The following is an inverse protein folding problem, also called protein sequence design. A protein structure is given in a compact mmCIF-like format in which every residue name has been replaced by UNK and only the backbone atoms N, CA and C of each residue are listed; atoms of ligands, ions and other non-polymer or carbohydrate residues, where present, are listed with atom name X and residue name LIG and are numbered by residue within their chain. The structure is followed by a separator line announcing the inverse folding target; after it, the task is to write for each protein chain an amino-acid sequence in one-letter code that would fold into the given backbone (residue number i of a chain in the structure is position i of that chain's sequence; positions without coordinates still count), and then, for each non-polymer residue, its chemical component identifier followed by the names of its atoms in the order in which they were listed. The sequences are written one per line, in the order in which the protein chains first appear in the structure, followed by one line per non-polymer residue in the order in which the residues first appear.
data_IF_834564689762
#
_entry.id   IF_834564689762
#
_cell.length_a   1.000
_cell.length_b   1.000
_cell.length_c   1.000
_cell.angle_alpha   90.00
_cell.angle_beta   90.00
_cell.angle_gamma   90.00
#
_symmetry.space_group_name_H-M   'P 1'
#
loop_
_entity.id
_entity.type
_entity.pdbx_description
1 polymer ?
#
# COMPACT_ATOMS: atom_id res chain seq x y z
N UNK A 1 -4.71 -8.88 0.62
CA UNK A 1 -6.13 -9.16 1.08
C UNK A 1 -7.20 -8.36 -0.27
N UNK A 2 -7.90 -7.51 -0.36
CA UNK A 2 -8.97 -7.12 -1.43
C UNK A 2 -7.91 -5.57 -1.75
N UNK A 3 -8.19 -5.50 -3.31
CA UNK A 3 -7.49 -4.03 -3.48
C UNK A 3 -7.58 -2.70 -2.44
N UNK A 4 -8.83 -2.84 -2.26
CA UNK A 4 -9.26 -1.78 -1.37
C UNK A 4 -9.06 -1.75 -0.46
N UNK A 5 -8.90 -2.70 0.10
CA UNK A 5 -8.62 -2.73 1.69
C UNK A 5 -6.75 -2.32 1.68
N UNK A 6 -5.79 -2.93 0.48
CA UNK A 6 -4.74 -2.28 0.43
C UNK A 6 -4.38 -0.80 0.36
N UNK A 7 -5.29 0.10 -0.74
CA UNK A 7 -5.09 1.19 -0.50
C UNK A 7 -5.92 1.49 0.50
N UNK A 8 -6.57 1.18 1.49
CA UNK A 8 -7.46 1.99 2.80
C UNK A 8 -6.25 1.68 3.72
N UNK A 9 -5.57 0.73 3.74
CA UNK A 9 -4.91 0.27 4.77
C UNK A 9 -3.56 1.26 4.77
N UNK A 10 -3.03 1.15 3.94
CA UNK A 10 -1.60 1.94 2.84
C UNK A 10 -2.03 3.70 3.23
N UNK A 11 -2.94 4.19 2.90
CA UNK A 11 -3.17 5.74 2.82
C UNK A 11 -3.49 5.82 4.52
N UNK A 12 -3.89 5.03 4.99
CA UNK A 12 -4.85 5.30 6.39
C UNK A 12 -3.35 5.17 7.64
N UNK A 13 -2.04 4.40 6.97
CA UNK A 13 -0.93 4.35 7.77
C UNK A 13 -0.14 5.47 7.24
N UNK A 14 -0.46 6.43 5.96
CA UNK A 14 0.95 7.76 5.67
C UNK A 14 0.25 8.90 6.05
N UNK A 15 -0.99 9.14 6.29
CA UNK A 15 -1.81 10.08 6.86
C UNK A 15 -1.24 10.89 7.68
N UNK A 16 -1.07 9.94 8.78
CA UNK A 16 -0.55 10.55 9.78
C UNK A 16 0.51 11.44 9.89
N UNK A 17 1.52 11.10 9.33
CA UNK A 17 2.94 11.81 8.73
C UNK A 17 3.06 12.92 7.83
N UNK A 18 1.26 13.20 7.56
CA UNK A 18 1.12 14.29 6.63
C UNK A 18 0.48 15.38 7.54
N UNK A 19 -0.20 14.63 8.39
CA UNK A 19 -0.75 15.77 9.53
C UNK A 19 0.06 17.22 9.89
N UNK A 20 1.29 17.02 9.84
CA UNK A 20 2.06 18.23 10.76
C UNK A 20 2.20 19.11 9.53
N UNK A 21 2.23 18.49 8.55
CA UNK A 21 2.50 19.57 6.89
C UNK A 21 1.35 20.34 6.70
N UNK A 22 0.30 19.77 7.19
CA UNK A 22 -1.23 20.53 6.40
C UNK A 22 -1.52 21.41 7.33
N UNK A 23 -1.06 21.60 8.70
CA UNK A 23 -0.77 22.63 10.30
C UNK A 23 -0.05 23.92 10.17
N UNK A 24 1.02 23.27 9.01
CA UNK A 24 2.09 24.21 8.69
C UNK A 24 2.30 25.44 8.15
N UNK A 25 1.14 25.46 7.48
CA UNK A 25 0.62 26.95 6.64
C UNK A 25 1.80 27.18 5.64
N UNK A 26 2.21 26.18 4.78
CA UNK A 26 3.24 26.62 3.62
C UNK A 26 2.42 26.17 3.09
N UNK A 27 2.21 27.10 1.68
CA UNK A 27 1.12 27.02 0.32
C UNK A 27 1.88 25.99 -0.47
N UNK A 28 3.10 25.37 -0.57
CA UNK A 28 3.42 24.67 -1.45
C UNK A 28 3.07 23.12 -1.43
N UNK A 29 3.03 23.09 0.27
CA UNK A 29 2.84 22.06 0.85
C UNK A 29 1.57 20.69 0.51
N UNK A 30 0.41 21.30 0.27
CA UNK A 30 -0.77 20.81 -0.42
C UNK A 30 -0.59 19.73 -1.70
N UNK A 31 0.64 20.43 -2.74
CA UNK A 31 0.96 19.50 -3.74
C UNK A 31 2.13 18.20 -3.26
N UNK A 32 2.43 18.46 -2.60
CA UNK A 32 3.55 17.61 -1.79
C UNK A 32 2.55 16.37 -1.34
N UNK A 33 1.98 16.50 -0.78
CA UNK A 33 1.50 15.74 0.11
C UNK A 33 0.30 14.99 -0.57
N UNK A 34 -0.64 15.84 -1.50
CA UNK A 34 -1.36 15.08 -2.39
C UNK A 34 -0.64 14.10 -3.46
N UNK A 35 0.09 14.85 -3.86
CA UNK A 35 1.44 13.90 -4.78
C UNK A 35 2.01 12.53 -4.06
N UNK A 36 2.20 12.80 -3.28
CA UNK A 36 2.95 11.55 -1.66
C UNK A 36 1.42 10.44 -1.69
N UNK A 37 0.20 11.30 -1.49
CA UNK A 37 -0.45 10.08 -1.14
C UNK A 37 -1.83 9.51 -2.61
N UNK A 38 -1.40 10.12 -3.73
CA UNK A 38 -1.67 9.44 -5.07
C UNK A 38 -0.63 8.72 -5.57
N UNK A 39 1.04 8.42 -5.32
CA UNK A 39 1.76 7.80 -5.58
C UNK A 39 1.85 6.55 -4.69
N UNK A 40 1.17 6.89 -3.34
CA UNK A 40 0.77 5.44 -2.06
C UNK A 40 0.12 4.80 -2.68
N UNK A 41 -1.36 5.58 -2.87
CA UNK A 41 -2.19 4.67 -3.40
C UNK A 41 -2.06 3.88 -5.14
N UNK A 42 -1.53 4.27 -5.96
CA UNK A 42 -0.97 3.45 -6.98
C UNK A 42 0.15 2.58 -6.58
N UNK A 43 0.92 3.29 -5.85
CA UNK A 43 1.95 1.85 -5.25
C UNK A 43 1.33 0.52 -4.93
N UNK A 44 0.43 0.61 -3.25
CA UNK A 44 -0.57 0.16 -3.23
C UNK A 44 -1.81 -1.17 -4.33
N UNK A 45 -1.43 -0.45 -5.59
CA UNK A 45 -2.22 -1.45 -6.64
C UNK A 45 -1.30 -2.11 -7.06
N UNK A 46 0.26 -1.74 -6.83
CA UNK A 46 0.69 -2.02 -8.51
C UNK A 46 1.61 -3.72 -7.94
N UNK A 47 1.62 -4.30 -7.06
CA UNK A 47 1.99 -5.53 -6.87
C UNK A 47 0.84 -6.32 -7.59
N UNK A 48 -0.45 -6.20 -7.32
CA UNK A 48 -1.37 -6.61 -7.73
C UNK A 48 -1.93 -6.54 -9.11
N UNK A 49 -1.10 -5.63 -10.17
CA UNK A 49 -1.58 -5.68 -11.10
C UNK A 49 -2.13 -6.65 -12.26
N UNK A 50 -1.80 -7.99 -11.96
CA UNK A 50 -1.80 -9.21 -13.11
C UNK A 50 -2.54 -10.49 -11.82
N UNK A 51 -3.38 -10.14 -11.17
CA UNK A 51 -4.23 -10.80 -10.71
C UNK A 51 -5.11 -11.60 -11.45
N UNK A 52 -5.10 -12.25 -11.57
CA UNK A 52 -5.82 -13.66 -12.96
C UNK A 52 -7.60 -13.36 -12.50
N UNK A 53 -7.67 -13.18 -13.86
CA UNK A 53 -9.25 -12.36 -14.56
C UNK A 53 -9.34 -10.98 -14.87
N UNK A 54 -10.10 -10.89 -15.06
CA UNK A 54 -10.34 -8.88 -15.61
C UNK A 54 -10.48 -8.62 -14.32
N UNK A 55 -9.59 -7.92 -13.62
CA UNK A 55 -9.64 -7.70 -12.08
C UNK A 55 -10.68 -6.24 -11.97
N UNK A 56 -11.35 -6.21 -11.26
CA UNK A 56 -12.04 -4.88 -10.59
C UNK A 56 -11.69 -3.56 -11.35
N UNK A 57 -10.19 -3.65 -11.49
CA UNK A 57 -9.05 -2.35 -11.83
C UNK A 57 -9.88 -2.20 -13.38
N UNK A 58 -9.30 -3.42 -13.89
CA UNK A 58 -10.06 -3.54 -15.38
C UNK A 58 -11.01 -3.25 -16.13
N UNK A 59 -12.49 -3.47 -15.19
CA UNK A 59 -13.79 -2.73 -15.32
C UNK A 59 -13.57 -1.39 -14.84
N UNK A 60 -13.44 -0.91 -13.58
CA UNK A 60 -13.54 0.53 -12.87
C UNK A 60 -12.03 1.74 -13.71
N UNK A 61 -11.28 0.61 -14.09
CA UNK A 61 -9.79 1.34 -14.27
C UNK A 61 -9.35 1.37 -15.35
N UNK A 62 -9.74 0.81 -16.40
CA UNK A 62 -8.68 -0.04 -17.82
C UNK A 62 -7.43 0.92 -18.22
N UNK A 63 -7.50 2.30 -17.78
CA UNK A 63 -6.25 2.72 -18.46
C UNK A 63 -5.12 2.28 -17.28
N UNK A 64 -4.97 2.45 -16.06
CA UNK A 64 -4.57 1.63 -14.65
C UNK A 64 -4.15 0.88 -15.40
N UNK A 65 -5.01 -0.37 -15.33
CA UNK A 65 -4.90 -1.79 -16.25
C UNK A 65 -3.68 -1.84 -17.99
N UNK A 66 -3.85 -1.16 -18.70
CA UNK A 66 -3.17 -0.86 -19.62
C UNK A 66 -1.53 -0.73 -18.97
N UNK A 67 -1.51 -0.03 -18.43
CA UNK A 67 -0.21 0.77 -17.94
C UNK A 67 0.40 -0.23 -16.95
N UNK A 68 -0.09 -1.00 -16.36
CA UNK A 68 0.42 -1.75 -14.90
C UNK A 68 1.24 -2.86 -15.94
N UNK A 69 0.52 -3.41 -16.73
CA UNK A 69 0.83 -4.99 -17.53
C UNK A 69 2.03 -4.67 -18.38
N UNK A 70 2.40 -4.04 -19.37
CA UNK A 70 3.73 -3.25 -19.87
C UNK A 70 4.40 -3.10 -18.67
N UNK A 71 4.44 -2.27 -17.40
CA UNK A 71 5.45 -2.36 -16.47
C UNK A 71 5.49 -3.40 -15.95
N UNK A 72 4.81 -4.75 -15.81
CA UNK A 72 5.26 -6.12 -15.00
C UNK A 72 6.39 -6.50 -15.80
N UNK A 73 6.22 -6.35 -17.17
CA UNK A 73 7.27 -7.23 -18.43
C UNK A 73 8.59 -5.95 -18.26
N UNK A 74 8.51 -4.90 -18.26
CA UNK A 74 9.73 -4.23 -17.92
C UNK A 74 10.13 -4.47 -16.84
N UNK A 75 9.62 -4.76 -15.54
CA UNK A 75 10.24 -4.84 -14.40
C UNK A 75 11.44 -6.67 -14.39
N UNK A 76 10.43 -7.55 -14.99
CA UNK A 76 10.98 -8.99 -15.19
C UNK A 76 12.06 -8.53 -15.87
N UNK A 77 11.95 -7.85 -17.15
CA UNK A 77 12.93 -7.73 -17.94
C UNK A 77 14.13 -7.07 -17.38
N UNK A 78 13.56 -6.20 -16.99
CA UNK A 78 14.71 -5.42 -16.41
C UNK A 78 15.68 -6.54 -15.26
N UNK A 79 15.10 -6.63 -14.49
CA UNK A 79 15.68 -7.77 -13.83
C UNK A 79 16.14 -9.08 -14.04
N UNK A 80 15.94 -9.26 -14.92
CA UNK A 80 16.56 -10.70 -15.79
C UNK A 80 17.71 -10.31 -16.48
N UNK A 81 17.80 -9.17 -16.92
CA UNK A 81 19.09 -8.35 -17.45
C UNK A 81 20.25 -7.75 -16.41
N UNK A 82 19.44 -7.66 -15.66
CA UNK A 82 20.60 -7.50 -14.23
C UNK A 82 21.00 -9.05 -13.69
N UNK A 83 20.29 -9.99 -13.76
CA UNK A 83 20.82 -11.17 -13.40
C UNK A 83 22.06 -11.81 -14.38
N UNK A 84 21.20 -11.79 -15.49
CA UNK A 84 22.77 -12.04 -16.34
C UNK A 84 23.85 -11.23 -16.44
N UNK A 85 23.46 -10.35 -16.24
CA UNK A 85 25.10 -8.95 -15.91
C UNK A 85 25.86 -9.64 -15.24
N UNK A 86 24.92 -9.73 -13.67
CA UNK A 86 26.12 -9.72 -12.73
C UNK A 86 25.54 -11.58 -12.10
N UNK A 87 25.30 -12.51 -12.87
CA UNK A 87 25.38 -13.89 -12.28
C UNK A 87 24.92 -13.83 -11.35
N UNK A 88 23.72 -13.53 -10.78
CA UNK A 88 22.81 -13.66 -9.56
C UNK A 88 22.76 -15.17 -9.05
N UNK A 89 22.74 -15.06 -8.42
CA UNK A 89 22.72 -17.11 -7.76
C UNK A 89 21.00 -17.28 -7.52
N UNK A 90 20.34 -17.24 -8.43
CA UNK A 90 18.61 -17.46 -8.20
C UNK A 90 18.41 -18.83 -7.35
N UNK A 91 17.33 -19.03 -6.70
CA UNK A 91 16.68 -19.79 -6.01
C UNK A 91 15.77 -20.58 -7.05
N UNK A 92 14.96 -19.60 -7.36
CA UNK A 92 13.65 -19.64 -8.19
C UNK A 92 14.12 -18.62 -9.64
N UNK A 93 13.05 -19.17 -10.66
CA UNK A 93 12.97 -18.73 -11.87
C UNK A 93 11.79 -17.29 -11.86
N UNK A 94 12.28 -16.35 -12.43
CA UNK A 94 11.41 -15.05 -12.50
C UNK A 94 10.80 -15.10 -13.93
N UNK A 95 9.66 -15.13 -13.72
CA UNK A 95 8.78 -15.28 -14.71
C UNK A 95 7.61 -14.51 -14.72
N UNK A 96 6.64 -14.50 -15.80
CA UNK A 96 5.32 -13.72 -15.51
C UNK A 96 4.24 -14.23 -14.78
N UNK A 97 4.51 -14.39 -13.57
CA UNK A 97 3.34 -15.15 -12.71
C UNK A 97 2.73 -13.72 -11.43
N UNK A 98 1.66 -13.71 -11.24
CA UNK A 98 1.09 -12.92 -10.26
C UNK A 98 1.89 -12.86 -9.05
N UNK A 99 2.32 -13.60 -8.64
CA UNK A 99 3.31 -13.82 -7.25
C UNK A 99 4.54 -14.00 -7.64
N UNK A 100 5.20 -13.40 -8.51
CA UNK A 100 6.14 -13.30 -8.93
C UNK A 100 7.30 -12.45 -7.82
N UNK A 101 7.88 -11.47 -9.07
CA UNK A 101 9.05 -10.35 -8.83
C UNK A 101 8.69 -8.75 -8.15
N UNK A 102 7.02 -8.92 -8.67
CA UNK A 102 5.93 -7.77 -8.34
C UNK A 102 5.73 -8.10 -6.81
N UNK A 103 6.24 -8.77 -6.03
CA UNK A 103 5.96 -9.15 -4.60
C UNK A 103 7.23 -9.56 -3.56
N UNK A 104 8.12 -8.96 -4.47
CA UNK A 104 9.54 -8.87 -3.71
C UNK A 104 10.08 -7.38 -3.88
N UNK A 105 10.72 -7.47 -2.27
CA UNK A 105 11.44 -6.29 -2.50
C UNK A 105 12.08 -6.01 -3.74
N UNK A 106 13.28 -6.46 -4.30
CA UNK A 106 13.58 -5.72 -5.33
C UNK A 106 12.79 -5.78 -6.74
N UNK A 107 11.92 -6.23 -7.07
CA UNK A 107 10.76 -5.74 -7.96
C UNK A 107 9.97 -4.49 -6.93
N UNK A 108 9.51 -4.25 -6.13
CA UNK A 108 8.94 -2.95 -5.61
C UNK A 108 9.69 -2.12 -5.81
N UNK A 109 11.04 -2.10 -5.98
CA UNK A 109 11.80 -1.29 -6.22
C UNK A 109 12.39 -0.47 -7.51
N UNK A 110 12.41 -2.13 -8.41
CA UNK A 110 12.69 -1.74 -9.31
C UNK A 110 11.54 -1.19 -10.43
N UNK A 111 9.82 -1.31 -10.02
CA UNK A 111 8.94 -0.94 -10.26
C UNK A 111 8.62 0.67 -9.90
N UNK A 112 8.96 1.02 -8.51
CA UNK A 112 9.07 2.63 -7.96
C UNK A 112 9.31 3.28 -9.14
N UNK A 113 10.73 2.56 -9.36
CA UNK A 113 12.07 3.57 -10.29
C UNK A 113 11.76 3.90 -11.42
N UNK A 114 11.14 2.48 -12.47
CA UNK A 114 10.78 2.57 -13.47
C UNK A 114 9.44 3.98 -13.54
N UNK A 115 8.74 3.59 -12.98
CA UNK A 115 7.23 4.63 -13.02
C UNK A 115 7.58 5.78 -12.43
N UNK A 116 8.38 6.09 -11.25
CA UNK A 116 9.01 7.79 -11.48
C UNK A 116 9.44 8.24 -12.33
N UNK A 117 10.51 7.24 -13.28
CA UNK A 117 11.28 7.80 -14.47
C UNK A 117 10.13 7.89 -15.55
N UNK A 118 9.14 7.10 -15.56
CA UNK A 118 7.81 7.93 -16.63
C UNK A 118 7.26 8.91 -16.88
N UNK A 119 6.32 8.82 -15.01
CA UNK A 119 6.17 9.91 -14.38
C UNK A 119 7.27 11.24 -14.66
N UNK A 120 8.32 11.47 -14.34
CA UNK A 120 9.51 12.47 -14.58
C UNK A 120 9.09 12.76 -15.81
N UNK A 121 9.37 11.67 -16.38
CA UNK A 121 9.49 12.24 -18.27
C UNK A 121 7.99 12.93 -18.85
N UNK A 122 6.72 12.29 -18.36
CA UNK A 122 5.47 13.13 -18.58
C UNK A 122 5.32 14.21 -17.87
N UNK A 123 5.93 14.18 -16.65
CA UNK A 123 6.00 15.43 -16.17
C UNK A 123 6.44 16.78 -17.14
N UNK A 124 7.85 16.17 -17.22
CA UNK A 124 8.75 16.92 -18.02
C UNK A 124 8.00 17.65 -19.45
N UNK A 125 7.15 17.28 -20.54
CA UNK A 125 7.23 16.76 -21.47
C UNK A 125 5.77 17.80 -21.13
N UNK A 126 4.96 18.06 -19.90
CA UNK A 126 3.60 19.00 -19.98
C UNK A 126 4.24 19.68 -19.07
N UNK A 127 4.88 20.08 -18.27
CA UNK A 127 5.46 21.35 -17.68
C UNK A 127 6.80 21.98 -18.20
N UNK A 128 7.92 21.37 -18.91
CA UNK A 128 8.92 21.75 -19.35
C UNK A 128 9.94 22.11 -18.48
N UNK A 129 9.74 21.07 -17.15
CA UNK A 129 10.70 21.63 -16.37
C UNK A 129 10.34 19.85 -15.46
N UNK A 130 11.81 19.48 -14.15
CA UNK A 130 11.76 18.51 -13.39
C UNK A 130 11.73 19.52 -12.01
N UNK A 131 10.50 18.80 -11.38
CA UNK A 131 10.29 19.97 -9.33
C UNK A 131 10.73 18.42 -9.09
N UNK A 132 12.31 18.32 -8.52
CA UNK A 132 13.40 17.21 -8.34
C UNK A 132 12.44 16.86 -6.77
N UNK A 133 11.90 17.56 -5.65
CA UNK A 133 11.00 17.10 -4.59
C UNK A 133 10.16 16.29 -4.83
N UNK A 134 9.23 16.33 -5.87
CA UNK A 134 8.24 16.10 -6.36
C UNK A 134 8.49 14.52 -6.82
N UNK A 135 9.47 14.83 -7.95
CA UNK A 135 10.02 13.12 -8.16
C UNK A 135 10.61 12.42 -7.41
N UNK A 136 11.03 12.91 -6.15
CA UNK A 136 11.54 11.73 -4.87
C UNK A 136 10.34 11.84 -3.76
N UNK A 137 8.90 12.41 -4.36
CA UNK A 137 7.98 12.31 -3.46
C UNK A 137 7.05 10.91 -4.30
N UNK A 138 6.96 11.19 -5.71
CA UNK A 138 6.31 10.18 -6.19
C UNK A 138 7.26 8.33 -6.27
N UNK A 139 8.33 8.67 -6.03
CA UNK A 139 9.29 7.41 -5.86
C UNK A 139 9.33 7.09 -4.55
N UNK A 140 9.28 8.12 -3.74
CA UNK A 140 9.15 6.93 -1.90
C UNK A 140 7.54 6.60 -2.04
N UNK A 141 6.58 7.19 -2.12
CA UNK A 141 5.19 7.06 -1.97
C UNK A 141 5.05 6.05 -2.78
N UNK A 142 5.67 5.57 -3.57
CA UNK A 142 5.29 4.39 -4.75
C UNK A 142 6.17 3.33 -4.14
N UNK A 143 7.16 3.80 -3.96
CA UNK A 143 7.76 2.28 -2.87
C UNK A 143 7.10 1.87 -1.66
N UNK A 144 6.76 2.94 -1.00
CA UNK A 144 6.21 2.68 0.36
C UNK A 144 4.87 2.17 0.32
N UNK A 145 4.07 3.09 -0.31
CA UNK A 145 2.65 2.02 -1.18
C UNK A 145 3.09 0.56 -1.30
N UNK A 146 4.03 0.01 -2.53
CA UNK A 146 4.57 -1.09 -2.67
C UNK A 146 4.86 -1.96 -1.23
N UNK A 147 5.38 -1.18 -0.32
CA UNK A 147 6.20 -1.98 0.92
C UNK A 147 5.27 -2.64 1.66
N UNK A 148 3.99 -1.19 1.93
CA UNK A 148 2.66 -1.40 2.53
C UNK A 148 1.80 -2.99 1.95
N UNK A 149 2.04 -2.75 0.79
CA UNK A 149 1.29 -4.11 0.55
C UNK A 149 1.96 -5.10 0.85
N UNK A 150 2.74 -5.12 0.50
CA UNK A 150 3.67 -6.53 1.09
C UNK A 150 3.56 -6.58 2.62
N UNK A 151 3.56 -6.20 3.34
CA UNK A 151 3.48 -6.31 4.97
C UNK A 151 1.81 -6.71 5.33
N UNK A 152 0.56 -6.23 4.50
CA UNK A 152 -0.46 -6.57 4.23
C UNK A 152 -0.42 -8.07 4.02
N UNK A 153 -0.28 -8.24 2.81
CA UNK A 153 -0.40 -9.66 2.10
C UNK A 153 0.49 -10.44 2.91
N UNK A 154 1.69 -10.17 3.83
CA UNK A 154 2.45 -11.17 4.90
C UNK A 154 1.42 -11.33 5.87
N UNK A 155 0.44 -10.34 6.49
CA UNK A 155 -0.53 -10.88 6.99
C UNK A 155 -1.76 -12.17 6.76
N UNK A 156 -2.07 -12.46 5.03
CA UNK A 156 -2.78 -13.08 4.72
C UNK A 156 -1.71 -14.77 5.07
N UNK A 157 -3.04 -15.56 4.58
CA UNK A 157 -2.37 -16.90 4.58
C UNK A 157 -1.72 -17.45 3.83
N UNK A 158 -1.74 -16.94 2.18
CA UNK A 158 -1.32 -16.72 1.37
C UNK A 158 0.18 -16.01 1.34
N UNK A 159 0.41 -15.34 2.37
CA UNK A 159 1.61 -14.92 2.52
C UNK A 159 2.67 -14.02 1.33
N UNK A 160 4.00 -13.75 1.68
CA UNK A 160 4.80 -13.04 1.12
C UNK A 160 6.30 -13.75 0.76
N UNK A 161 6.82 -14.30 0.18
CA UNK A 161 8.23 -14.51 0.15
C UNK A 161 9.92 -13.22 -0.25
N UNK A 162 9.17 -12.44 1.31
CA UNK A 162 10.13 -11.34 1.17
C UNK A 162 11.57 -11.67 0.70
N UNK A 163 12.53 -12.80 0.39
CA UNK A 163 13.67 -13.32 -0.41
C UNK A 163 13.36 -13.53 -1.44
N UNK A 164 12.07 -13.61 -2.28
CA UNK A 164 12.05 -14.12 -3.59
C UNK A 164 13.13 -13.10 -4.71
N UNK A 165 13.74 -13.76 -5.73
CA UNK A 165 13.99 -15.06 -6.01
C UNK A 165 15.13 -16.04 -5.53
N UNK A 166 15.40 -15.43 -4.51
CA UNK A 166 17.28 -15.51 -3.68
C UNK A 166 16.37 -16.72 -2.52
N UNK A 167 15.35 -17.01 -2.52
CA UNK A 167 14.76 -17.67 -1.28
C UNK A 167 13.64 -18.10 -0.85
N UNK A 168 12.82 -18.83 -0.57
CA UNK A 168 11.96 -19.75 -0.26
C UNK A 168 10.84 -19.80 0.74
N UNK A 169 11.74 -19.05 1.53
CA UNK A 169 10.89 -18.85 3.21
C UNK A 169 9.90 -17.84 3.02
N UNK A 170 8.19 -18.68 3.28
CA UNK A 170 6.99 -17.72 3.58
C UNK A 170 6.98 -16.60 4.65
N UNK A 171 6.79 -15.82 4.47
CA UNK A 171 5.83 -14.56 5.96
C UNK A 171 4.49 -14.82 5.71
N UNK A 172 3.80 -15.36 6.33
CA UNK A 172 2.07 -15.27 6.38
C UNK A 172 1.65 -15.35 8.11
N UNK A 173 0.31 -14.89 7.73
CA UNK A 173 -0.57 -14.63 8.76
C UNK A 173 -1.57 -15.94 8.69
N UNK A 174 -2.98 -15.66 8.97
CA UNK A 174 -4.03 -16.21 9.15
C UNK A 174 -5.48 -15.59 8.57
N UNK A 175 -4.86 -14.46 7.65
CA UNK A 175 -6.24 -13.85 7.45
C UNK A 175 -6.49 -13.85 6.04
N UNK A 176 -8.05 -14.36 5.84
CA UNK A 176 -8.39 -15.00 4.95
C UNK A 176 -9.34 -14.16 3.80
N UNK A 177 -8.63 -13.81 2.79
CA UNK A 177 -9.15 -12.68 1.98
C UNK A 177 -10.60 -13.30 1.59
N UNK A 178 -11.05 -14.65 0.83
CA UNK A 178 -12.29 -15.09 0.66
C UNK A 178 -12.64 -15.82 2.05
N UNK A 179 -13.65 -16.16 2.12
CA UNK A 179 -15.19 -16.68 3.25
C UNK A 179 -14.33 -18.24 3.71
N UNK A 180 -13.73 -18.13 4.42
CA UNK A 180 -13.31 -19.61 5.01
C UNK A 180 -14.08 -20.25 5.17
N UNK A 181 -15.11 -19.75 6.47
CA UNK A 181 -16.47 -20.32 6.94
C UNK A 181 -17.51 -19.76 6.06
N UNK A 182 -18.36 -21.07 5.44
CA UNK A 182 -19.86 -20.28 4.15
C UNK A 182 -20.65 -19.20 5.10
N UNK A 183 -20.66 -18.23 4.58
CA UNK A 183 -21.72 -17.02 4.94
C UNK A 183 -20.81 -16.25 6.05
N UNK A 184 -19.19 -16.49 6.43
CA UNK A 184 -18.83 -15.75 6.94
C UNK A 184 -17.81 -14.60 6.49
N UNK A 185 -17.30 -13.64 6.95
CA UNK A 185 -16.27 -12.87 6.45
C UNK A 185 -15.02 -12.86 7.59
N UNK A 186 -13.91 -12.44 7.39
CA UNK A 186 -12.74 -12.13 7.84
C UNK A 186 -12.62 -10.40 8.25
N UNK A 187 -13.19 -10.04 9.65
CA UNK A 187 -13.36 -8.61 9.50
C UNK A 187 -12.02 -7.90 10.03
N UNK A 188 -10.76 -8.45 9.96
CA UNK A 188 -9.31 -7.82 10.42
C UNK A 188 -9.17 -6.87 9.64
N UNK A 189 -9.05 -7.15 8.46
CA UNK A 189 -9.16 -6.16 7.27
C UNK A 189 -9.50 -4.73 7.62
N UNK A 190 -10.95 -4.86 7.65
CA UNK A 190 -12.18 -3.63 8.56
C UNK A 190 -11.72 -3.02 9.81
N UNK A 191 -11.36 -3.73 10.93
CA UNK A 191 -10.63 -3.33 12.25
C UNK A 191 -9.21 -2.63 11.21
N UNK A 192 -8.53 -2.98 10.99
CA UNK A 192 -6.88 -2.52 10.76
C UNK A 192 -7.54 -1.11 10.43
N UNK A 193 -8.09 -0.89 9.71
CA UNK A 193 -8.36 0.72 8.96
C UNK A 193 -9.31 1.03 9.58
N UNK A 194 -10.17 0.74 10.27
CA UNK A 194 -10.98 1.15 11.65
C UNK A 194 -9.78 1.95 12.45
N UNK A 195 -8.75 1.31 13.55
CA UNK A 195 -7.53 1.91 14.26
C UNK A 195 -6.68 2.96 13.59
N UNK A 196 -6.41 2.62 12.25
CA UNK A 196 -5.30 3.89 11.65
C UNK A 196 -6.45 5.38 11.45
N UNK A 197 -7.36 4.99 10.79
CA UNK A 197 -8.40 6.07 10.74
C UNK A 197 -8.82 7.16 11.77
N UNK A 198 -9.13 6.33 13.24
CA UNK A 198 -9.11 6.78 14.21
C UNK A 198 -8.13 7.58 14.97
N UNK A 199 -7.02 7.04 14.74
CA UNK A 199 -6.03 7.46 14.78
C UNK A 199 -5.06 8.80 14.24
N UNK A 200 -5.55 8.66 12.52
CA UNK A 200 -5.74 9.86 12.01
C UNK A 200 -6.41 11.10 12.59
N UNK A 201 -7.59 10.82 13.04
CA UNK A 201 -8.76 11.84 13.51
C UNK A 201 -8.44 12.40 14.80
N UNK A 202 -7.68 11.24 15.43
CA UNK A 202 -7.56 11.35 16.90
C UNK A 202 -5.61 12.71 16.59
N UNK A 203 -5.43 12.99 15.98
CA UNK A 203 -4.39 13.53 15.80
C UNK A 203 -4.74 14.70 15.16
N UNK A 204 -5.83 14.63 14.22
CA UNK A 204 -6.15 16.18 13.20
C UNK A 204 -6.92 16.41 14.23
N UNK A 205 -8.46 16.23 15.45
CA UNK A 205 -8.15 17.05 16.11
C UNK A 205 -7.23 17.48 17.46
N UNK A 206 -6.28 16.77 17.36
CA UNK A 206 -4.98 17.32 18.79
C UNK A 206 -4.98 18.67 17.87
N UNK A 207 -4.16 18.79 16.91
CA UNK A 207 -3.64 19.96 16.66
C UNK A 207 -4.77 20.88 16.21
N UNK A 208 -5.88 20.74 15.49
CA UNK A 208 -7.66 21.45 15.71
C UNK A 208 -7.44 22.33 16.90
N UNK A 209 -7.32 21.46 17.97
CA UNK A 209 -8.07 22.45 19.25
C UNK A 209 -6.81 22.55 19.98
N UNK A 210 -5.51 23.23 19.44
CA UNK A 210 -4.42 23.26 20.06
C UNK A 210 -4.06 22.40 21.33
N UNK A 211 -4.53 21.09 21.57
CA UNK A 211 -4.31 20.06 22.55
C UNK A 211 -2.81 19.54 22.67
N UNK A 212 -1.62 19.71 21.04
CA UNK A 212 -0.71 19.31 20.31
C UNK A 212 0.67 20.73 20.41
N UNK A 213 0.91 21.25 21.41
CA UNK A 213 1.47 22.25 21.60
C UNK A 213 3.08 21.78 20.86
N UNK A 214 3.23 20.68 20.26
CA UNK A 214 4.24 20.74 20.35
C UNK A 214 4.82 21.34 19.04
N UNK A 215 6.29 21.47 18.41
CA UNK A 215 6.60 22.12 17.24
C UNK A 215 6.47 20.42 16.47
N UNK A 216 6.10 21.11 15.20
CA UNK A 216 5.62 19.96 14.45
C UNK A 216 7.13 18.80 14.23
N UNK A 217 8.17 19.31 13.88
CA UNK A 217 9.36 18.25 13.93
C UNK A 217 9.38 17.35 15.16
N UNK A 218 9.44 17.53 16.41
CA UNK A 218 8.91 16.91 17.74
C UNK A 218 7.85 15.98 17.37
N UNK A 219 6.80 15.98 16.81
CA UNK A 219 5.61 15.07 17.04
C UNK A 219 6.33 14.00 15.99
N UNK A 220 7.16 13.87 15.08
CA UNK A 220 7.12 12.85 14.17
C UNK A 220 7.63 11.68 14.71
N UNK A 221 8.63 11.56 15.86
CA UNK A 221 9.03 10.61 16.76
C UNK A 221 7.67 9.80 17.37
N UNK A 222 7.06 10.38 18.05
CA UNK A 222 5.65 9.95 18.55
C UNK A 222 4.34 9.38 17.40
N UNK A 223 4.32 10.30 16.22
CA UNK A 223 3.71 8.91 14.96
C UNK A 223 4.39 8.29 14.41
N UNK A 224 5.50 8.11 14.91
CA UNK A 224 6.31 7.08 14.55
C UNK A 224 6.06 5.87 15.36
N UNK A 225 6.17 6.26 16.89
CA UNK A 225 5.96 5.09 17.12
C UNK A 225 4.75 4.67 17.37
N UNK A 226 3.49 5.52 17.53
CA UNK A 226 1.99 5.07 17.67
C UNK A 226 1.49 4.12 16.11
N UNK A 227 2.16 5.30 15.39
CA UNK A 227 1.73 4.05 13.93
C UNK A 227 2.64 2.67 13.91
N UNK A 228 3.80 2.46 14.16
CA UNK A 228 4.49 1.43 14.49
C UNK A 228 4.10 0.42 15.65
N UNK A 229 3.36 0.91 17.09
CA UNK A 229 2.31 0.28 17.85
C UNK A 229 1.58 -0.68 16.97
N UNK A 230 0.41 0.00 16.11
CA UNK A 230 -0.80 -0.26 15.22
C UNK A 230 0.21 -1.23 14.29
N UNK A 231 0.95 -0.87 13.91
CA UNK A 231 1.04 -2.20 12.79
C UNK A 231 1.84 -3.67 13.40
N UNK A 232 2.59 -3.45 14.54
CA UNK A 232 2.84 -4.40 15.92
C UNK A 232 1.09 -5.42 16.30
N UNK A 233 0.20 -4.19 16.31
CA UNK A 233 -0.98 -5.38 16.92
C UNK A 233 -1.48 -5.71 15.46
N UNK A 234 -1.50 -5.01 14.21
CA UNK A 234 -1.24 -5.49 12.98
C UNK A 234 -0.76 -7.39 12.74
N UNK A 235 0.10 -7.30 12.99
CA UNK A 235 1.06 -8.50 12.53
C UNK A 235 0.78 -9.08 14.14
N UNK A 236 0.82 -9.00 14.84
CA UNK A 236 0.28 -10.28 16.12
C UNK A 236 -1.34 -10.59 16.09
N UNK A 237 -2.16 -9.47 15.61
CA UNK A 237 -3.81 -9.78 15.38
C UNK A 237 -3.84 -10.57 14.19
N UNK A 238 -2.97 -10.12 13.10
CA UNK A 238 -3.21 -11.48 11.72
C UNK A 238 -2.52 -13.29 12.03
N UNK A 239 -1.90 -13.10 13.14
CA UNK A 239 -1.56 -14.44 13.64
C UNK A 239 -2.77 -15.54 14.17
N UNK A 240 -3.69 -15.07 14.87
CA UNK A 240 -4.45 -15.41 15.88
C UNK A 240 -5.45 -16.04 14.72
N UNK A 241 -6.34 -16.95 15.32
CA UNK A 241 -7.50 -18.05 14.66
C UNK A 241 -8.61 -18.13 14.99
N UNK A 242 -8.75 -16.84 15.92
CA UNK A 242 -10.50 -16.71 16.69
C UNK A 242 -11.49 -16.60 16.26
N UNK A 243 -12.48 -17.23 16.50
CA UNK A 243 -13.89 -17.58 15.62
C UNK A 243 -14.26 -16.18 15.73
N UNK A 244 -14.19 -15.24 16.60
CA UNK A 244 -14.90 -14.01 16.59
C UNK A 244 -14.56 -12.83 15.43
N UNK A 245 -13.09 -13.08 14.87
CA UNK A 245 -12.47 -12.28 13.60
C UNK A 245 -13.90 -13.12 12.69
N UNK A 246 -14.64 -13.91 12.24
CA UNK A 246 -15.52 -14.34 11.27
C UNK A 246 -16.97 -14.09 11.75
N UNK A 247 -17.27 -12.81 10.96
CA UNK A 247 -18.84 -12.04 11.58
C UNK A 247 -19.44 -12.82 10.23
N UNK A 248 -20.65 -12.70 10.38
CA UNK A 248 -21.73 -12.73 8.65
C UNK A 248 -21.67 -11.44 7.79
N UNK A 249 -21.59 -11.76 6.83
CA UNK A 249 -21.29 -11.23 5.74
C UNK A 249 -22.16 -10.37 5.71
N UNK A 250 -23.80 -10.66 5.37
CA UNK A 250 -24.68 -9.86 5.35
C UNK A 250 -25.21 -8.89 6.38
N UNK A 251 -24.37 -9.21 7.61
CA UNK A 251 -24.36 -7.57 8.70
C UNK A 251 -23.33 -7.10 8.17
N UNK A 252 -22.23 -7.58 7.65
CA UNK A 252 -21.38 -6.53 7.20
C UNK A 252 -21.63 -5.67 6.50
N UNK A 253 -22.16 -6.38 4.88
CA UNK A 253 -22.62 -5.77 3.54
C UNK A 253 -23.88 -4.80 4.53
N UNK A 254 -24.61 -4.89 5.17
CA UNK A 254 -25.62 -3.88 5.62
C UNK A 254 -25.49 -2.67 6.34
N UNK A 255 -24.25 -3.65 6.73
CA UNK A 255 -23.75 -1.83 7.66
C UNK A 255 -22.71 -1.61 7.05
N UNK A 256 -22.13 -1.62 5.60
CA UNK A 256 -21.03 -0.25 4.53
C UNK A 256 -22.16 -0.23 3.51
N UNK A 257 -23.65 -0.82 3.17
CA UNK A 257 -24.77 -0.05 2.66
C UNK A 257 -25.02 1.35 3.53
N UNK A 258 -25.53 1.01 4.75
CA UNK A 258 -25.94 2.35 5.81
C UNK A 258 -24.89 3.14 5.73
N UNK A 259 -23.79 3.24 6.02
CA UNK A 259 -22.45 3.78 5.66
C UNK A 259 -22.43 4.76 4.45
N UNK A 260 -22.71 4.37 3.85
CA UNK A 260 -22.53 4.81 2.58
C UNK A 260 -24.09 5.73 1.97
N UNK A 261 -25.13 5.36 2.67
CA UNK A 261 -26.37 6.15 2.39
C UNK A 261 -25.82 7.36 3.72
N UNK A 262 -25.22 7.42 4.16
CA UNK A 262 -25.02 8.63 5.15
C UNK A 262 -23.80 9.46 4.60
N UNK A 263 -23.40 8.92 3.44
CA UNK A 263 -22.13 9.82 3.09
C UNK A 263 -22.31 10.41 1.45
N UNK A 264 -23.29 10.29 1.30
CA UNK A 264 -24.50 10.97 0.12
C UNK A 264 -25.07 11.89 0.51
#
# INVERSE_FOLDING_TARGET
MLGKEHVSISVATIIPFIIPLIFSGNVEYPIYYITLLIAVTIGSLTPDADCGGKPKLYYDFKLIYDIMLPLQKAVIFAFRSLSLKYDLNLEHEVNNRHRGIMHAPIGIFLSSLILTLISALFGFFIFQGINLIMVLLIFIGLLFGQFLHLLEDSCTVTGINWKFPFGTKLLNGKIYTFSKIKGKKDIRPMVYQQVLWINTILLVFGFSFDVIDFNQWTLYPFIFLFVGLVWIFIIIASRTDYDFWYQDRNKINNFRKATRNLTK
#
